data_IF_269587759090
#
_entry.id   IF_269587759090
#
_cell.length_a   1.000
_cell.length_b   1.000
_cell.length_c   1.000
_cell.angle_alpha   90.00
_cell.angle_beta   90.00
_cell.angle_gamma   90.00
#
_symmetry.space_group_name_H-M   'P 1'
#
loop_
_entity.id
_entity.type
_entity.pdbx_description
1 polymer ?
#
# COMPACT_ATOMS: atom_id res chain seq x y z
N UNK A 1 -7.19 10.42 17.07
CA UNK A 1 -7.44 9.15 16.81
C UNK A 1 -7.33 8.75 15.49
N UNK A 2 -6.05 7.87 15.01
CA UNK A 2 -5.92 7.28 13.88
C UNK A 2 -7.41 6.31 13.38
N UNK A 3 -7.80 6.12 12.42
CA UNK A 3 -9.17 5.54 12.07
C UNK A 3 -8.09 4.54 10.68
N UNK A 4 -8.06 3.12 10.95
CA UNK A 4 -7.68 2.29 9.74
C UNK A 4 -8.83 1.47 9.30
N UNK A 5 -9.02 1.79 8.02
CA UNK A 5 -10.01 0.91 6.92
C UNK A 5 -9.16 0.06 6.31
N UNK A 6 -9.59 -1.16 7.14
CA UNK A 6 -8.65 -2.86 6.69
C UNK A 6 -9.66 -4.14 6.20
N UNK A 7 -8.71 -4.77 6.35
CA UNK A 7 -9.15 -6.03 5.69
C UNK A 7 -9.30 -6.51 4.37
N UNK A 8 -8.32 -5.36 3.63
CA UNK A 8 -7.99 -5.99 2.20
C UNK A 8 -6.42 -6.45 1.78
N UNK A 9 -5.57 -7.53 2.39
CA UNK A 9 -6.41 -7.94 3.13
C UNK A 9 -5.90 -7.62 4.64
N UNK A 10 -6.97 -8.90 5.27
CA UNK A 10 -6.34 -8.75 6.87
C UNK A 10 -4.23 -9.44 7.05
N UNK A 11 -4.39 -10.00 6.58
CA UNK A 11 -2.31 -9.95 6.78
C UNK A 11 -1.60 -8.69 6.41
N UNK A 12 -1.80 -8.08 5.76
CA UNK A 12 -1.33 -6.82 5.02
C UNK A 12 -1.60 -5.93 6.42
N UNK A 13 -3.01 -5.62 6.76
CA UNK A 13 -3.61 -4.76 7.89
C UNK A 13 -3.08 -4.93 9.14
N UNK A 14 -2.66 -6.12 9.76
CA UNK A 14 -1.89 -6.57 10.77
C UNK A 14 -0.73 -5.86 10.37
N UNK A 15 -0.07 -6.20 9.54
CA UNK A 15 1.60 -5.62 8.76
C UNK A 15 1.63 -4.00 8.78
N UNK A 16 0.56 -3.33 8.67
CA UNK A 16 0.30 -2.17 8.36
C UNK A 16 0.05 -1.70 10.43
N UNK A 17 -0.86 -2.37 11.05
CA UNK A 17 -0.47 -2.12 12.16
C UNK A 17 0.93 -2.42 12.96
N UNK A 18 1.68 -3.40 12.69
CA UNK A 18 2.65 -4.05 13.30
C UNK A 18 3.60 -2.35 12.92
N UNK A 19 4.02 -2.61 11.56
CA UNK A 19 4.35 -1.08 11.18
C UNK A 19 4.40 0.41 11.52
N UNK A 20 3.12 0.24 11.90
CA UNK A 20 2.66 2.14 12.66
C UNK A 20 3.33 1.83 13.91
N UNK A 21 3.61 0.60 14.99
CA UNK A 21 3.84 0.78 16.34
C UNK A 21 5.86 0.59 15.98
N UNK A 22 5.89 0.17 14.93
CA UNK A 22 7.41 0.13 15.10
C UNK A 22 8.16 1.24 14.42
N UNK A 23 7.11 1.83 13.45
CA UNK A 23 7.97 3.70 13.05
C UNK A 23 7.46 4.18 14.36
N UNK A 24 6.55 4.38 15.26
CA UNK A 24 6.68 5.36 16.22
C UNK A 24 7.59 5.73 16.84
N UNK A 25 8.01 6.84 17.10
CA UNK A 25 9.77 7.30 18.00
C UNK A 25 8.88 6.96 19.42
N UNK A 26 8.58 5.95 20.44
CA UNK A 26 8.13 6.00 22.02
C UNK A 26 8.31 5.58 22.62
N UNK A 27 8.78 6.25 23.79
CA UNK A 27 9.87 5.74 24.76
C UNK A 27 8.75 5.06 26.03
N UNK A 28 7.21 4.85 25.79
CA UNK A 28 6.32 4.16 26.51
C UNK A 28 5.16 4.09 25.77
N UNK A 29 3.73 2.77 26.30
CA UNK A 29 2.79 3.33 25.50
C UNK A 29 1.84 4.34 25.10
N UNK A 30 1.76 5.39 25.92
CA UNK A 30 1.05 6.49 26.13
C UNK A 30 1.89 7.57 24.80
N UNK A 31 3.19 6.97 24.51
CA UNK A 31 3.44 7.68 23.17
C UNK A 31 3.41 7.21 21.93
N UNK A 32 2.69 5.79 21.68
CA UNK A 32 1.91 5.41 20.55
C UNK A 32 0.84 6.27 19.93
N UNK A 33 0.49 5.96 18.75
CA UNK A 33 -0.82 6.79 17.85
C UNK A 33 -1.77 5.77 18.10
N UNK A 34 -2.71 6.52 18.91
CA UNK A 34 -4.28 6.19 19.47
C UNK A 34 -5.08 5.24 18.05
N UNK A 35 -5.09 3.91 17.90
CA UNK A 35 -5.76 3.68 16.83
C UNK A 35 -7.26 3.28 17.02
N UNK A 36 -8.47 2.75 16.05
CA UNK A 36 -9.51 2.24 15.84
C UNK A 36 -9.64 1.65 14.55
N UNK A 37 -9.08 0.18 14.32
CA UNK A 37 -9.08 -0.38 13.55
C UNK A 37 -10.13 -1.21 12.99
N UNK A 38 -11.17 -0.95 11.85
CA UNK A 38 -11.56 -1.93 11.18
C UNK A 38 -11.22 -2.81 10.19
N UNK A 39 -11.25 -4.42 10.46
CA UNK A 39 -10.81 -5.54 9.71
C UNK A 39 -11.36 -6.10 8.92
N UNK A 40 -12.57 -5.87 8.11
CA UNK A 40 -13.77 -6.61 7.11
C UNK A 40 -12.99 -7.30 6.32
N UNK A 41 -12.90 -8.58 5.87
CA UNK A 41 -12.30 -9.49 4.74
C UNK A 41 -13.28 -9.54 4.26
N UNK A 42 -15.19 -9.33 4.57
CA UNK A 42 -15.90 -9.48 3.31
C UNK A 42 -16.29 -8.30 2.33
N UNK A 43 -15.04 -7.77 2.38
CA UNK A 43 -15.16 -6.31 1.70
C UNK A 43 -15.12 -7.14 -0.17
N UNK A 44 -16.05 -6.73 -1.01
CA UNK A 44 -16.18 -6.88 -2.54
C UNK A 44 -14.74 -7.25 -2.83
N UNK A 45 -14.67 -8.21 -3.43
CA UNK A 45 -12.93 -8.76 -4.32
C UNK A 45 -12.73 -7.29 -5.25
N UNK A 46 -11.54 -6.39 -4.89
CA UNK A 46 -11.19 -5.05 -5.92
C UNK A 46 -10.97 -5.39 -7.37
N UNK A 47 -9.85 -6.23 -7.29
CA UNK A 47 -9.67 -6.78 -8.44
C UNK A 47 -10.62 -7.14 -9.70
N UNK A 48 -11.81 -7.86 -9.14
CA UNK A 48 -12.92 -8.28 -10.05
C UNK A 48 -13.60 -7.06 -10.65
N UNK A 49 -13.76 -5.81 -9.08
CA UNK A 49 -14.52 -4.87 -9.66
C UNK A 49 -13.95 -4.09 -10.69
N UNK A 50 -12.46 -3.69 -10.67
CA UNK A 50 -11.98 -2.84 -11.58
C UNK A 50 -11.64 -3.78 -13.09
N UNK A 51 -11.49 -5.05 -13.30
CA UNK A 51 -11.13 -5.32 -14.61
C UNK A 51 -12.37 -5.96 -14.74
N UNK A 52 -13.46 -6.43 -14.55
CA UNK A 52 -14.76 -7.09 -14.99
C UNK A 52 -15.82 -6.68 -14.57
N UNK A 53 -15.65 -5.11 -13.61
CA UNK A 53 -16.71 -4.52 -13.90
C UNK A 53 -17.79 -5.45 -12.83
N UNK A 54 -17.23 -6.19 -11.67
CA UNK A 54 -17.79 -6.59 -10.28
C UNK A 54 -18.58 -5.90 -9.54
N UNK A 55 -19.58 -6.56 -8.49
CA UNK A 55 -19.75 -5.66 -7.32
C UNK A 55 -18.48 -4.57 -6.84
N UNK A 56 -19.05 -3.11 -6.65
CA UNK A 56 -18.57 -2.43 -6.47
C UNK A 56 -18.39 -2.16 -4.65
N UNK A 57 -16.78 -2.52 -4.21
CA UNK A 57 -16.82 -2.31 -2.82
C UNK A 57 -16.96 -0.69 -2.57
N UNK A 58 -17.37 0.71 -2.78
CA UNK A 58 -17.24 1.82 -2.36
C UNK A 58 -18.49 1.62 -1.59
N UNK A 59 -19.47 1.39 -1.55
CA UNK A 59 -20.79 1.17 -0.99
C UNK A 59 -20.10 0.40 1.01
N UNK A 60 -19.91 -0.53 0.60
CA UNK A 60 -19.35 -1.40 2.30
C UNK A 60 -17.91 -0.03 2.61
N UNK A 61 -16.99 -0.11 1.66
CA UNK A 61 -16.36 0.99 1.75
C UNK A 61 -16.45 2.19 2.49
N UNK A 62 -17.86 2.83 2.44
CA UNK A 62 -17.89 4.01 2.69
C UNK A 62 -18.94 3.83 4.14
N UNK A 63 -19.29 2.98 4.24
CA UNK A 63 -20.27 2.47 5.95
C UNK A 63 -18.92 1.92 6.63
N UNK A 64 -17.91 1.68 6.30
CA UNK A 64 -16.56 1.63 7.38
C UNK A 64 -15.78 2.87 7.91
N UNK A 65 -15.81 3.44 6.73
CA UNK A 65 -15.47 4.65 6.75
C UNK A 65 -15.73 5.60 7.79
N UNK A 66 -17.37 5.62 7.64
CA UNK A 66 -18.18 6.63 8.78
C UNK A 66 -18.72 5.53 9.68
N UNK A 67 -18.59 4.39 10.09
CA UNK A 67 -18.22 3.56 11.12
C UNK A 67 -17.05 4.23 12.42
N UNK A 68 -15.48 4.31 11.65
CA UNK A 68 -14.45 5.11 11.85
C UNK A 68 -14.72 6.09 12.71
N UNK A 69 -15.41 7.03 11.89
CA UNK A 69 -15.43 8.77 12.20
C UNK A 69 -16.71 9.06 13.37
N UNK A 70 -17.68 7.56 13.34
CA UNK A 70 -18.52 7.49 14.57
C UNK A 70 -17.84 7.68 15.31
N UNK A 71 -16.75 6.62 15.37
CA UNK A 71 -16.36 5.90 16.66
C UNK A 71 -14.67 6.81 17.44
N UNK A 72 -14.76 8.12 17.10
CA UNK A 72 -14.08 9.25 17.12
C UNK A 72 -13.00 8.93 15.94
N UNK A 73 -12.86 8.38 15.25
CA UNK A 73 -11.80 8.62 14.01
C UNK A 73 -11.39 10.26 13.81
N UNK A 74 -10.63 11.23 13.90
CA UNK A 74 -10.40 12.07 13.40
C UNK A 74 -9.20 12.34 12.48
N UNK A 75 -9.04 11.17 12.09
CA UNK A 75 -7.81 11.18 10.42
C UNK A 75 -7.92 9.30 10.19
N UNK A 76 -8.32 9.28 8.96
CA UNK A 76 -8.23 7.81 8.35
C UNK A 76 -7.06 7.31 7.37
N UNK A 77 -6.97 6.30 7.64
CA UNK A 77 -5.71 5.60 6.33
C UNK A 77 -6.25 4.20 6.18
N UNK A 78 -5.99 3.95 4.49
CA UNK A 78 -6.82 2.51 3.82
C UNK A 78 -5.05 1.81 3.78
N UNK A 79 -4.66 0.44 4.18
CA UNK A 79 -3.50 0.01 4.16
C UNK A 79 -4.01 -0.98 2.86
N UNK A 80 -4.20 -0.63 1.50
CA UNK A 80 -4.81 -1.55 0.69
C UNK A 80 -4.36 -0.42 -1.27
N UNK A 81 -3.32 -0.85 -1.48
CA UNK A 81 -3.29 0.20 -3.11
C UNK A 81 -4.01 -0.10 -3.83
N UNK A 82 -5.03 -1.05 -3.92
CA UNK A 82 -5.80 -1.43 -5.36
C UNK A 82 -7.43 -0.99 -4.79
N UNK A 83 -7.87 -0.60 -2.89
CA UNK A 83 -8.78 0.05 -2.86
C UNK A 83 -8.98 1.75 -3.34
N UNK A 84 -7.17 1.96 -3.53
CA UNK A 84 -7.38 3.41 -4.04
C UNK A 84 -8.23 4.16 -5.20
N UNK A 85 -8.17 3.16 -5.72
CA UNK A 85 -9.17 3.46 -6.88
C UNK A 85 -10.56 4.38 -6.53
N UNK A 86 -10.76 4.01 -5.49
CA UNK A 86 -11.95 4.80 -5.38
C UNK A 86 -11.69 5.58 -4.49
N UNK A 87 -10.17 6.07 -3.92
CA UNK A 87 -9.68 6.72 -2.78
C UNK A 87 -11.20 8.22 -2.72
N UNK A 88 -10.73 9.41 -3.91
CA UNK A 88 -11.45 9.90 -4.52
C UNK A 88 -12.52 10.33 -3.93
N UNK A 89 -13.46 9.09 -4.17
CA UNK A 89 -14.87 9.22 -3.93
C UNK A 89 -15.05 8.68 -2.35
N UNK A 90 -13.84 8.42 -1.70
CA UNK A 90 -14.10 8.23 -0.35
C UNK A 90 -13.77 9.68 0.24
N UNK A 91 -12.65 10.58 -0.32
CA UNK A 91 -12.52 11.62 0.33
C UNK A 91 -13.17 12.90 0.04
N UNK A 92 -13.63 12.94 -1.07
CA UNK A 92 -14.54 13.86 -1.39
C UNK A 92 -15.63 14.57 -0.42
N UNK A 93 -15.92 13.67 0.20
CA UNK A 93 -17.39 14.08 1.66
C UNK A 93 -16.44 13.39 3.04
N UNK A 94 -15.57 13.23 2.72
CA UNK A 94 -14.98 12.92 4.22
C UNK A 94 -14.92 13.98 5.20
N UNK A 95 -15.18 14.15 6.48
CA UNK A 95 -15.06 15.48 7.31
C UNK A 95 -13.92 15.76 7.73
N UNK A 96 -12.97 14.26 7.58
CA UNK A 96 -11.56 13.82 8.59
C UNK A 96 -10.45 14.14 7.24
N UNK A 97 -9.13 14.20 7.38
CA UNK A 97 -8.07 13.94 6.12
C UNK A 97 -8.34 12.52 6.28
N UNK A 98 -8.43 12.32 5.59
CA UNK A 98 -8.26 10.37 4.61
C UNK A 98 -6.56 10.14 3.79
N UNK A 99 -6.04 10.24 4.53
CA UNK A 99 -4.18 9.85 3.89
C UNK A 99 -4.13 8.75 2.89
N UNK A 100 -3.62 9.00 1.83
CA UNK A 100 -3.22 8.31 1.22
C UNK A 100 -1.76 7.26 0.82
N UNK A 101 -2.31 6.52 0.50
CA UNK A 101 -0.79 5.83 0.76
C UNK A 101 0.06 5.87 -0.65
N UNK A 102 -0.69 6.14 -2.12
CA UNK A 102 0.04 6.20 -3.31
C UNK A 102 0.61 7.49 -2.98
N UNK A 103 0.10 8.71 -2.28
CA UNK A 103 1.04 10.43 -1.99
C UNK A 103 2.15 9.99 -0.96
N UNK A 104 1.99 9.03 -0.07
CA UNK A 104 2.95 9.01 1.28
C UNK A 104 3.93 8.02 0.25
N UNK A 105 3.70 6.89 -0.29
CA UNK A 105 4.60 5.93 -1.24
C UNK A 105 5.42 6.60 -2.13
N UNK A 106 4.87 7.94 -3.00
CA UNK A 106 4.99 8.64 -4.04
C UNK A 106 6.29 9.87 -2.98
N UNK A 107 5.86 10.25 -2.07
CA UNK A 107 6.63 11.04 -1.18
C UNK A 107 8.02 10.58 -0.75
N UNK A 108 7.55 8.73 -0.58
CA UNK A 108 9.16 8.13 -0.18
C UNK A 108 10.27 7.90 -1.49
N UNK A 109 9.61 8.28 -2.45
CA UNK A 109 10.62 7.87 -3.70
C UNK A 109 11.75 9.17 -3.86
N UNK A 110 11.85 9.96 -3.63
CA UNK A 110 12.79 11.35 -3.64
C UNK A 110 13.98 10.75 -2.54
N UNK A 111 13.84 9.92 -1.23
CA UNK A 111 14.69 9.26 -0.24
C UNK A 111 15.51 8.11 -1.09
N UNK A 112 14.92 7.50 -2.10
CA UNK A 112 15.76 6.12 -3.28
C UNK A 112 16.22 6.91 -3.72
N UNK A 113 15.44 7.51 -4.66
CA UNK A 113 16.25 7.95 -6.12
C UNK A 113 15.18 9.73 -6.57
N UNK A 114 16.20 10.20 -6.60
CA UNK A 114 15.87 12.12 -6.73
C UNK A 114 15.27 11.69 -7.98
N UNK A 115 14.47 12.97 -8.69
CA UNK A 115 13.63 13.01 -10.01
C UNK A 115 15.08 13.64 -10.66
N UNK A 116 15.05 13.79 -11.95
CA UNK A 116 14.58 12.20 -12.75
C UNK A 116 14.58 11.23 -12.32
N UNK A 117 13.66 10.21 -12.22
CA UNK A 117 14.09 8.83 -11.96
C UNK A 117 12.79 7.90 -12.72
N UNK A 118 13.19 6.53 -12.42
CA UNK A 118 12.30 5.64 -13.27
C UNK A 118 11.97 5.12 -12.33
N UNK A 119 10.32 4.75 -12.01
CA UNK A 119 10.07 4.37 -10.81
C UNK A 119 9.50 2.74 -11.41
N UNK A 120 10.03 1.58 -10.84
CA UNK A 120 9.13 0.35 -10.86
C UNK A 120 7.78 0.27 -10.57
N UNK A 121 6.91 -0.45 -11.01
CA UNK A 121 5.41 -1.01 -9.91
C UNK A 121 5.39 -2.15 -9.87
N UNK A 122 5.17 -3.10 -8.49
CA UNK A 122 5.00 -4.36 -8.37
C UNK A 122 3.56 -4.38 -7.57
N UNK A 123 2.64 -4.63 -8.28
CA UNK A 123 1.42 -4.46 -7.93
C UNK A 123 0.38 -5.79 -8.33
N UNK A 124 -0.59 -5.41 -7.92
CA UNK A 124 -1.45 -6.71 -8.83
C UNK A 124 -2.34 -5.78 -10.30
N UNK A 125 -2.77 -6.66 -11.01
CA UNK A 125 -3.29 -6.39 -12.23
C UNK A 125 -4.11 -4.91 -12.25
N UNK A 126 -4.88 -5.29 -11.32
CA UNK A 126 -5.96 -3.91 -11.11
C UNK A 126 -5.33 -2.70 -10.79
N UNK A 127 -4.31 -2.99 -9.80
CA UNK A 127 -3.62 -1.49 -9.44
C UNK A 127 -2.79 -0.63 -10.94
N UNK A 128 -2.24 -1.73 -11.52
CA UNK A 128 -1.49 -1.47 -12.86
C UNK A 128 -2.79 -0.78 -13.74
N UNK A 129 -3.82 -1.26 -13.59
CA UNK A 129 -4.94 -1.37 -14.93
C UNK A 129 -5.20 0.05 -14.68
N UNK A 130 -5.92 0.22 -13.49
CA UNK A 130 -6.43 1.49 -12.71
C UNK A 130 -5.16 3.02 -12.55
N UNK A 131 -4.13 2.24 -12.89
CA UNK A 131 -2.95 3.55 -13.11
C UNK A 131 -2.85 4.69 -11.28
N UNK A 132 -3.48 4.63 -10.73
CA UNK A 132 -3.56 5.28 -9.43
C UNK A 132 -2.28 5.89 -9.18
N UNK A 133 -0.89 5.26 -9.57
CA UNK A 133 0.62 5.83 -9.44
C UNK A 133 1.01 6.73 -10.54
N UNK A 134 0.56 6.91 -11.54
CA UNK A 134 0.60 7.83 -12.54
C UNK A 134 1.09 9.23 -12.70
N UNK A 135 -0.11 9.85 -12.42
CA UNK A 135 -0.64 11.13 -12.20
C UNK A 135 0.50 11.89 -11.06
N UNK A 136 0.63 10.99 -10.30
CA UNK A 136 1.04 11.58 -8.96
C UNK A 136 3.00 11.25 -8.54
N UNK A 137 3.00 10.41 -9.63
CA UNK A 137 4.89 10.12 -9.48
C UNK A 137 4.86 11.18 -10.77
N UNK A 138 4.30 11.41 -11.69
CA UNK A 138 4.87 12.62 -13.04
C UNK A 138 4.78 13.64 -12.49
N UNK A 139 3.67 14.08 -11.29
CA UNK A 139 3.80 15.28 -10.96
C UNK A 139 4.63 15.58 -10.31
N UNK A 140 5.86 14.59 -9.86
CA UNK A 140 7.17 14.54 -8.91
C UNK A 140 8.40 14.19 -9.97
N UNK A 141 7.91 14.48 -10.90
CA UNK A 141 9.27 14.42 -12.05
C UNK A 141 9.75 12.86 -12.20
N UNK A 142 8.89 11.96 -11.86
CA UNK A 142 9.38 10.48 -12.07
C UNK A 142 7.97 9.76 -13.45
N UNK A 143 9.04 9.01 -13.85
CA UNK A 143 8.40 7.63 -15.02
C UNK A 143 7.69 6.73 -14.60
N UNK A 144 6.93 6.24 -14.50
CA UNK A 144 6.45 4.65 -14.32
C UNK A 144 6.89 3.65 -15.25
N UNK A 145 7.70 2.51 -14.57
CA UNK A 145 7.95 1.35 -15.29
C UNK A 145 7.33 -0.13 -15.06
N UNK A 146 6.60 -0.46 -15.85
CA UNK A 146 5.32 -2.00 -15.36
C UNK A 146 6.31 -2.34 -15.50
N UNK A 147 6.18 -3.79 -15.09
CA UNK A 147 6.11 -5.33 -15.29
C UNK A 147 5.82 -5.89 -16.74
N UNK A 148 6.87 -6.73 -17.14
CA UNK A 148 6.08 -7.26 -18.44
C UNK A 148 4.78 -8.29 -18.11
N UNK A 149 3.97 -9.07 -19.11
CA UNK A 149 3.28 -9.48 -19.08
C UNK A 149 3.31 -11.23 -18.68
N UNK A 150 4.90 -11.53 -18.74
CA UNK A 150 5.31 -12.74 -18.41
C UNK A 150 6.02 -12.57 -16.73
N UNK A 151 6.10 -11.07 -16.31
CA UNK A 151 6.55 -11.15 -14.47
C UNK A 151 5.47 -11.11 -14.30
N UNK A 152 4.56 -10.80 -14.63
CA UNK A 152 3.35 -10.12 -14.16
C UNK A 152 2.54 -11.71 -13.88
N UNK A 153 2.42 -12.25 -14.45
CA UNK A 153 1.64 -13.85 -14.25
C UNK A 153 2.31 -14.88 -13.85
N UNK A 154 3.69 -14.96 -13.98
CA UNK A 154 4.90 -16.27 -13.85
C UNK A 154 5.36 -15.93 -11.92
N UNK A 155 5.24 -14.35 -11.82
CA UNK A 155 6.17 -13.85 -10.76
C UNK A 155 4.93 -13.36 -9.83
N UNK A 156 4.75 -12.05 -9.77
CA UNK A 156 3.92 -10.87 -9.10
C UNK A 156 2.94 -11.63 -8.68
N UNK A 157 1.85 -12.43 -9.53
CA UNK A 157 0.07 -12.58 -9.56
C UNK A 157 0.52 -13.76 -8.52
N UNK A 158 1.52 -15.02 -8.45
CA UNK A 158 1.39 -16.03 -7.62
C UNK A 158 2.37 -15.98 -6.41
N UNK A 159 3.09 -14.58 -6.61
CA UNK A 159 3.78 -14.35 -5.00
C UNK A 159 2.90 -13.51 -4.48
N UNK A 160 1.86 -12.77 -4.60
CA UNK A 160 0.73 -12.17 -4.27
C UNK A 160 0.39 -13.43 -3.64
N UNK A 161 -0.77 -14.69 -4.28
CA UNK A 161 -1.55 -15.30 -3.77
C UNK A 161 -0.74 -16.25 -2.59
N UNK A 162 0.84 -16.69 -2.72
CA UNK A 162 1.30 -17.16 -1.69
C UNK A 162 1.38 -16.73 -0.45
N UNK A 163 1.85 -15.34 -0.52
CA UNK A 163 1.71 -14.15 1.30
C UNK A 163 0.27 -14.77 1.52
N UNK A 164 -0.91 -14.30 0.89
CA UNK A 164 -2.33 -14.65 1.48
C UNK A 164 -2.64 -15.96 1.86
N UNK A 165 -1.85 -17.02 1.40
CA UNK A 165 -1.71 -18.37 2.09
C UNK A 165 -0.55 -18.60 3.06
N UNK A 166 -0.18 -17.32 3.88
CA UNK A 166 0.74 -17.64 4.66
C UNK A 166 2.04 -18.47 4.05
N UNK A 167 2.32 -18.29 2.92
CA UNK A 167 3.94 -18.81 2.52
C UNK A 167 4.46 -17.76 2.05
N UNK A 168 4.81 -16.87 2.46
CA UNK A 168 5.96 -15.86 2.18
C UNK A 168 7.18 -15.79 1.65
N UNK A 169 7.76 -17.37 2.28
CA UNK A 169 9.41 -17.36 1.59
C UNK A 169 9.38 -17.98 0.03
N UNK A 170 8.21 -18.79 -0.27
CA UNK A 170 7.80 -18.96 -1.73
C UNK A 170 7.47 -18.09 -2.41
N UNK A 171 6.73 -17.40 -2.15
CA UNK A 171 6.87 -15.99 -2.18
C UNK A 171 7.60 -15.00 -2.77
N UNK A 172 8.54 -14.59 -1.85
CA UNK A 172 9.75 -13.62 -2.05
C UNK A 172 11.20 -14.75 -3.23
N UNK A 173 10.78 -16.05 -3.25
CA UNK A 173 11.66 -16.35 -4.76
C UNK A 173 11.01 -16.35 -5.78
N UNK A 174 9.73 -15.95 -5.69
CA UNK A 174 9.56 -15.42 -6.92
C UNK A 174 9.35 -13.99 -7.58
N UNK A 175 9.33 -13.11 -6.51
CA UNK A 175 9.86 -11.78 -6.66
C UNK A 175 10.85 -11.13 -6.62
N UNK A 176 12.08 -11.78 -5.80
CA UNK A 176 13.13 -11.05 -6.18
C UNK A 176 13.69 -11.41 -7.68
N UNK A 177 13.60 -12.31 -8.87
CA UNK A 177 13.90 -12.48 -9.75
C UNK A 177 13.23 -11.26 -10.77
N UNK A 178 11.33 -11.27 -10.52
CA UNK A 178 10.97 -9.74 -11.14
C UNK A 178 11.69 -8.61 -10.63
N UNK A 179 12.23 -8.15 -9.56
CA UNK A 179 12.31 -7.05 -9.31
C UNK A 179 13.79 -6.73 -9.68
N UNK A 180 14.61 -7.61 -9.43
CA UNK A 180 15.99 -7.54 -9.83
C UNK A 180 16.32 -7.40 -11.93
N UNK A 181 15.25 -7.83 -12.43
CA UNK A 181 14.86 -7.83 -14.12
C UNK A 181 14.17 -6.02 -14.37
N UNK A 182 12.96 -6.16 -13.18
CA UNK A 182 13.02 -3.93 -13.31
C UNK A 182 14.61 -3.45 -12.85
N UNK A 183 14.83 -4.04 -11.99
CA UNK A 183 16.66 -2.71 -11.69
C UNK A 183 17.26 -3.05 -12.73
N UNK A 184 17.29 -3.91 -13.61
CA UNK A 184 18.23 -4.58 -14.83
C UNK A 184 17.77 -3.30 -15.86
N UNK A 185 16.91 -3.63 -16.30
CA UNK A 185 15.95 -2.41 -17.13
C UNK A 185 16.34 -0.92 -17.17
N UNK A 186 16.26 -0.55 -15.86
CA UNK A 186 17.06 1.17 -15.34
C UNK A 186 15.77 1.68 -14.21
N UNK A 187 15.27 0.57 -13.80
CA UNK A 187 14.44 1.14 -12.57
C UNK A 187 15.11 1.93 -11.61
N UNK A 188 15.56 2.89 -11.05
CA UNK A 188 15.96 3.43 -9.95
C UNK A 188 15.57 3.14 -8.42
N UNK A 189 13.89 2.88 -8.49
CA UNK A 189 13.24 2.28 -7.11
C UNK A 189 12.46 1.76 -7.61
N UNK A 190 11.46 0.89 -6.61
CA UNK A 190 10.88 0.00 -6.95
C UNK A 190 9.78 0.06 -5.89
N UNK A 191 8.41 0.83 -6.04
CA UNK A 191 7.33 0.69 -5.22
C UNK A 191 6.69 -0.91 -5.16
N UNK A 192 6.18 -1.35 -3.99
CA UNK A 192 6.02 -2.39 -3.52
C UNK A 192 4.23 -1.89 -3.58
N UNK A 193 3.87 -1.85 -4.56
CA UNK A 193 2.43 -1.44 -4.54
C UNK A 193 1.30 -2.94 -4.77
N UNK A 194 1.58 -3.33 -4.01
CA UNK A 194 0.70 -4.41 -3.24
C UNK A 194 1.41 -4.57 -1.90
N UNK A 195 0.75 -4.45 -0.56
CA UNK A 195 0.89 -5.08 1.12
C UNK A 195 1.28 -5.82 1.39
N UNK A 196 0.81 -7.39 0.49
CA UNK A 196 1.45 -8.34 0.54
C UNK A 196 2.72 -8.11 0.33
N UNK A 197 3.76 -7.83 -0.72
CA UNK A 197 4.81 -8.36 -1.04
C UNK A 197 5.87 -7.35 -0.55
N UNK A 198 5.95 -6.48 0.11
CA UNK A 198 7.27 -6.22 1.60
C UNK A 198 7.16 -7.51 2.62
N UNK A 199 6.49 -8.65 2.93
CA UNK A 199 6.88 -9.32 3.48
C UNK A 199 7.48 -10.83 2.64
N UNK A 200 6.95 -10.59 1.65
CA UNK A 200 7.38 -11.60 0.87
C UNK A 200 9.24 -11.36 0.77
N UNK A 201 9.58 -10.23 0.26
CA UNK A 201 10.78 -10.05 0.36
C UNK A 201 11.59 -10.25 1.41
N UNK A 202 11.32 -9.75 3.01
CA UNK A 202 11.88 -9.93 4.16
C UNK A 202 11.81 -11.37 4.37
N UNK A 203 10.75 -12.12 4.17
CA UNK A 203 11.06 -13.70 4.58
C UNK A 203 12.13 -14.13 3.75
N UNK A 204 12.49 -13.96 2.61
CA UNK A 204 13.98 -14.69 2.51
C UNK A 204 15.17 -13.25 2.27
N UNK A 205 15.22 -12.58 3.53
CA UNK A 205 16.24 -11.57 3.46
C UNK A 205 17.03 -11.08 2.00
N UNK A 206 16.05 -10.24 1.09
CA UNK A 206 16.48 -10.28 -0.14
C UNK A 206 17.16 -8.60 -0.19
N UNK A 207 18.61 -9.00 -0.94
CA UNK A 207 18.86 -7.55 -0.69
C UNK A 207 18.23 -6.37 -1.91
N UNK A 208 17.15 -6.63 -2.70
CA UNK A 208 16.70 -5.94 -3.19
C UNK A 208 15.65 -5.00 -2.94
N UNK A 209 15.57 -5.27 -1.41
CA UNK A 209 14.50 -4.59 -0.49
C UNK A 209 15.24 -3.36 -0.56
N UNK A 210 16.42 -3.20 -0.36
CA UNK A 210 17.03 -1.83 -0.13
C UNK A 210 16.65 -0.70 -0.85
N UNK A 211 16.13 -1.01 -2.72
CA UNK A 211 15.62 -0.83 -3.50
C UNK A 211 14.03 -0.29 -3.66
N UNK A 212 13.37 -0.76 -2.68
CA UNK A 212 12.70 -1.01 -2.47
C UNK A 212 11.15 0.08 -1.43
N UNK A 213 10.04 0.90 -2.00
CA UNK A 213 9.27 1.16 -1.12
C UNK A 213 8.22 0.45 -0.44
N UNK A 214 8.15 0.32 0.66
CA UNK A 214 7.27 -0.22 1.40
C UNK A 214 5.72 0.85 1.43
N UNK A 215 5.03 0.17 0.99
CA UNK A 215 3.59 1.16 0.43
C UNK A 215 2.93 1.35 2.51
N UNK A 216 3.13 -0.18 2.92
CA UNK A 216 2.41 -0.14 4.38
C UNK A 216 3.49 1.07 4.90
N UNK A 217 4.93 0.67 5.37
CA UNK A 217 5.73 1.51 5.97
C UNK A 217 5.54 3.05 5.57
N UNK A 218 5.28 3.56 4.50
CA UNK A 218 5.22 4.70 3.90
C UNK A 218 4.12 5.72 4.64
N UNK A 219 2.63 4.46 4.47
CA UNK A 219 1.85 5.06 4.96
C UNK A 219 1.37 5.57 6.97
N UNK A 220 2.22 4.48 7.32
CA UNK A 220 2.38 4.30 8.90
C UNK A 220 3.22 5.74 9.03
N UNK A 221 4.25 5.76 8.02
CA UNK A 221 5.11 7.47 8.78
C UNK A 221 4.27 8.71 8.44
N UNK A 222 3.39 8.65 7.38
CA UNK A 222 2.77 9.57 7.12
C UNK A 222 1.80 9.76 7.86
N UNK A 223 0.75 8.89 8.53
CA UNK A 223 0.05 8.71 9.41
C UNK A 223 0.73 9.21 10.73
N UNK A 224 1.76 8.64 11.44
CA UNK A 224 2.42 9.11 13.01
C UNK A 224 2.97 11.10 12.50
N UNK A 225 3.11 11.46 11.38
CA UNK A 225 3.20 12.78 11.21
C UNK A 225 1.77 13.90 11.05
N UNK A 226 1.10 13.35 10.39
CA UNK A 226 -0.51 13.72 10.75
C UNK A 226 -1.01 13.88 12.83
N UNK A 227 -0.73 12.71 13.18
CA UNK A 227 -1.11 12.64 13.96
C UNK A 227 -0.14 13.69 15.29
N UNK A 228 1.06 13.66 14.86
CA UNK A 228 1.77 14.12 15.92
C UNK A 228 1.38 16.50 15.37
N UNK A 229 1.60 16.77 14.62
CA UNK A 229 0.83 18.09 13.63
C UNK A 229 -0.58 17.93 14.37
N UNK A 230 -1.16 17.67 14.93
CA UNK A 230 -2.86 17.83 15.23
C UNK A 230 -2.33 17.33 16.86
N UNK A 231 -1.17 17.33 17.43
CA UNK A 231 -1.45 17.54 19.16
C UNK A 231 -0.18 19.16 19.47
#
# INVERSE_FOLDING_TARGET
MLGVLGGMGPVATADFFAKLVAETPARGDEDHVPVLLLSDPRIPPRPPAILAGAESPLPVLRALRDRLIAGGATVLAMPCNTAHFWYDALAEDCPVPFLSIVDASAGEVQTLAPAPSTVALVATEATLAARIYDTVLAARGHRVMLPDAQEQRAGINPAIAHVKCGEAGAAGQLLVPVIEALIARGADAVILACTETPMALDAVGAAVRARCIDTNRALARCCIQAWRAAR
#
